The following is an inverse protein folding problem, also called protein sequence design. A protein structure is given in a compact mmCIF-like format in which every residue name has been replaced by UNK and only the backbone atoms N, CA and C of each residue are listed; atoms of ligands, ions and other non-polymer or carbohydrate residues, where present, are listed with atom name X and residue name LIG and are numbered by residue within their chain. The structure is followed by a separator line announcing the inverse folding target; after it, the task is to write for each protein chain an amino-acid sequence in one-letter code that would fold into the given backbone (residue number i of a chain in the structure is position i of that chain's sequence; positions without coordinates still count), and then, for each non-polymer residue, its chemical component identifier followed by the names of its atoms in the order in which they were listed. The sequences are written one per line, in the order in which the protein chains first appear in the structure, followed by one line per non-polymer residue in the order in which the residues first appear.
data_IF_670752692582
#
_entry.id   IF_670752692582
#
_cell.length_a   1.000
_cell.length_b   1.000
_cell.length_c   1.000
_cell.angle_alpha   90.00
_cell.angle_beta   90.00
_cell.angle_gamma   90.00
#
_symmetry.space_group_name_H-M   'P 1'
#
loop_
_entity.id
_entity.type
_entity.pdbx_description
1 polymer ?
#
# COMPACT_ATOMS: atom_id res chain seq x y z
N UNK A 1 17.55 17.03 -33.19
CA UNK A 1 17.58 15.73 -33.51
C UNK A 1 18.14 14.95 -32.22
N UNK A 2 17.08 14.21 -32.02
CA UNK A 2 16.64 12.67 -31.75
C UNK A 2 15.31 12.76 -30.61
N UNK A 3 14.45 12.23 -31.76
CA UNK A 3 12.56 11.90 -31.48
C UNK A 3 12.90 10.29 -31.02
N UNK A 4 13.36 10.29 -29.61
CA UNK A 4 13.31 8.59 -29.81
C UNK A 4 12.75 8.21 -28.21
N UNK A 5 12.32 8.98 -26.97
CA UNK A 5 11.72 8.63 -26.10
C UNK A 5 10.45 8.78 -25.82
N UNK A 6 9.51 8.08 -26.43
CA UNK A 6 7.84 8.36 -26.38
C UNK A 6 7.54 7.24 -26.81
N UNK A 7 7.42 6.48 -25.99
CA UNK A 7 6.73 4.93 -26.33
C UNK A 7 7.02 3.86 -25.36
N UNK A 8 6.58 3.85 -23.67
CA UNK A 8 6.07 2.78 -22.91
C UNK A 8 5.08 3.40 -22.14
N UNK A 9 4.00 3.98 -22.90
CA UNK A 9 2.82 4.10 -21.71
C UNK A 9 1.19 3.96 -22.83
N UNK A 10 1.19 3.04 -23.58
CA UNK A 10 0.35 2.61 -23.97
C UNK A 10 -0.93 2.38 -22.64
N UNK A 11 -1.64 2.82 -22.65
CA UNK A 11 -2.71 2.10 -21.60
C UNK A 11 -3.19 1.24 -22.35
N UNK A 12 -3.23 -0.14 -21.87
CA UNK A 12 -4.03 -1.34 -22.53
C UNK A 12 -5.48 -1.34 -22.17
N UNK A 13 -6.18 -1.12 -23.23
CA UNK A 13 -7.61 -1.10 -23.32
C UNK A 13 -8.13 -1.84 -22.23
N UNK A 14 -9.31 -1.56 -21.05
CA UNK A 14 -9.61 -2.04 -20.75
C UNK A 14 -10.60 -3.45 -21.20
N UNK A 15 -9.83 -4.22 -21.37
CA UNK A 15 -10.26 -5.13 -21.50
C UNK A 15 -11.15 -6.14 -20.39
N UNK A 16 -12.74 -5.80 -20.68
CA UNK A 16 -13.65 -6.40 -19.19
C UNK A 16 -13.86 -7.38 -18.76
N UNK A 17 -12.58 -8.20 -17.66
CA UNK A 17 -12.94 -9.28 -17.37
C UNK A 17 -14.02 -8.95 -16.53
N UNK A 18 -15.47 -10.11 -16.76
CA UNK A 18 -16.20 -10.39 -16.08
C UNK A 18 -15.87 -10.77 -15.21
N UNK A 19 -16.64 -9.73 -13.76
CA UNK A 19 -16.85 -10.76 -12.50
C UNK A 19 -17.18 -12.28 -12.37
N UNK A 20 -16.63 -13.12 -12.76
CA UNK A 20 -16.89 -14.77 -13.11
C UNK A 20 -17.55 -14.99 -12.06
N UNK A 21 -18.94 -15.31 -12.27
CA UNK A 21 -19.78 -15.96 -10.80
C UNK A 21 -19.28 -17.70 -10.83
N UNK A 22 -18.56 -17.74 -10.08
CA UNK A 22 -18.45 -19.37 -10.13
C UNK A 22 -19.79 -19.36 -8.96
N UNK A 23 -20.69 -20.41 -9.26
CA UNK A 23 -21.85 -20.28 -8.55
C UNK A 23 -21.79 -20.95 -7.23
N UNK A 24 -22.43 -20.86 -5.97
CA UNK A 24 -22.68 -20.40 -4.53
C UNK A 24 -24.21 -21.50 -4.20
N UNK A 25 -23.50 -23.12 -4.24
CA UNK A 25 -24.60 -23.48 -3.20
C UNK A 25 -24.85 -22.96 -2.21
N UNK A 26 -26.34 -22.48 -2.07
CA UNK A 26 -27.47 -21.92 -1.16
C UNK A 26 -27.29 -22.88 -0.04
N UNK A 27 -26.56 -22.06 1.28
CA UNK A 27 -27.38 -22.30 2.39
C UNK A 27 -27.61 -20.70 3.37
N UNK A 28 -28.60 -20.64 3.27
CA UNK A 28 -29.57 -19.84 3.81
C UNK A 28 -28.96 -18.64 5.18
N UNK A 29 -28.92 -17.66 5.44
CA UNK A 29 -28.66 -16.87 6.59
C UNK A 29 -27.87 -15.82 7.22
N UNK A 30 -28.84 -14.34 7.07
CA UNK A 30 -27.87 -13.06 7.64
C UNK A 30 -27.05 -12.40 7.00
N UNK A 31 -27.31 -10.91 6.34
CA UNK A 31 -26.49 -9.78 6.36
C UNK A 31 -25.68 -9.72 7.09
N UNK A 32 -24.71 -10.14 6.91
CA UNK A 32 -23.03 -9.54 7.63
C UNK A 32 -21.50 -10.01 7.16
N UNK A 33 -21.40 -8.16 6.81
CA UNK A 33 -19.96 -8.06 6.53
C UNK A 33 -18.78 -8.94 6.99
N UNK A 34 -18.98 -9.99 5.67
CA UNK A 34 -17.83 -10.65 6.29
C UNK A 34 -16.14 -10.01 5.91
N UNK A 35 -16.17 -9.94 7.85
CA UNK A 35 -14.79 -9.54 7.32
C UNK A 35 -13.87 -10.82 7.59
N UNK A 36 -13.18 -10.35 6.48
CA UNK A 36 -11.76 -11.55 6.11
C UNK A 36 -10.97 -11.03 7.28
N UNK A 37 -10.75 -11.51 8.40
CA UNK A 37 -9.76 -11.56 10.00
C UNK A 37 -8.77 -10.87 9.76
N UNK A 38 -8.48 -10.11 11.22
CA UNK A 38 -7.10 -9.17 11.37
C UNK A 38 -6.27 -10.25 10.96
N UNK A 39 -5.83 -10.29 9.26
CA UNK A 39 -4.62 -10.65 9.16
C UNK A 39 -3.15 -10.59 9.83
N UNK A 40 -3.15 -11.13 10.95
CA UNK A 40 -1.55 -10.63 11.92
C UNK A 40 -0.42 -11.29 11.02
N UNK A 41 -0.56 -12.16 10.37
CA UNK A 41 0.74 -13.09 9.36
C UNK A 41 0.80 -12.42 7.93
N UNK A 42 2.29 -12.07 7.87
CA UNK A 42 2.63 -11.22 5.97
C UNK A 42 2.51 -12.49 5.62
N UNK A 43 2.98 -13.41 5.55
CA UNK A 43 2.94 -14.83 4.75
C UNK A 43 0.85 -15.15 4.18
N UNK A 44 0.20 -15.09 5.12
CA UNK A 44 -1.60 -15.23 5.03
C UNK A 44 -1.93 -14.03 3.93
N UNK A 45 -1.62 -13.17 4.53
CA UNK A 45 -1.47 -11.79 3.50
C UNK A 45 -1.26 -11.59 2.44
N UNK A 46 0.16 -12.30 2.05
CA UNK A 46 0.77 -12.66 0.50
C UNK A 46 -0.14 -13.24 -0.50
N UNK A 47 -0.15 -14.63 0.54
CA UNK A 47 -1.61 -15.67 -0.30
C UNK A 47 -2.59 -14.94 -1.04
N UNK A 48 -3.14 -14.27 0.03
CA UNK A 48 -4.51 -13.47 -0.26
C UNK A 48 -3.98 -12.97 -1.95
N UNK A 49 -3.72 -11.90 -1.38
CA UNK A 49 -2.51 -11.29 -3.10
C UNK A 49 -2.56 -12.23 -3.99
N UNK A 50 -2.24 -12.96 -3.69
CA UNK A 50 -2.16 -13.72 -4.77
C UNK A 50 -2.93 -14.47 -5.62
N UNK A 51 -4.18 -15.27 -4.76
CA UNK A 51 -4.99 -15.44 -4.88
C UNK A 51 -5.75 -14.75 -6.33
N UNK A 52 -5.57 -13.53 -6.50
CA UNK A 52 -6.07 -13.09 -7.11
C UNK A 52 -8.04 -12.40 -7.33
N UNK A 53 -7.72 -12.50 -5.82
CA UNK A 53 -8.99 -11.79 -5.61
C UNK A 53 -9.27 -10.25 -5.08
N UNK A 54 -10.01 -9.43 -5.55
CA UNK A 54 -9.93 -7.67 -5.40
C UNK A 54 -10.35 -7.62 -3.56
N UNK A 55 -9.48 -7.26 -2.98
CA UNK A 55 -10.03 -6.99 -1.42
C UNK A 55 -9.75 -5.52 -1.49
N UNK A 56 -10.31 -4.75 -0.59
CA UNK A 56 -9.92 -3.23 -0.02
C UNK A 56 -9.48 -3.47 1.49
N UNK A 57 -8.78 -2.34 1.58
CA UNK A 57 -8.30 -1.94 3.11
C UNK A 57 -9.40 -1.46 3.56
N UNK A 58 -9.54 -1.76 5.21
CA UNK A 58 -10.83 -1.08 5.67
C UNK A 58 -10.98 0.39 6.06
N UNK A 59 -12.06 0.73 5.30
CA UNK A 59 -12.00 2.76 5.45
C UNK A 59 -12.32 3.23 6.78
N UNK A 60 -12.95 2.41 7.54
CA UNK A 60 -12.86 2.44 9.40
C UNK A 60 -12.57 2.46 9.90
N UNK A 61 -10.89 2.17 9.61
CA UNK A 61 -9.71 1.71 10.39
C UNK A 61 -8.58 3.25 9.89
N UNK A 62 -7.45 3.19 10.88
CA UNK A 62 -6.41 3.64 10.39
C UNK A 62 -5.53 2.43 10.60
N UNK A 63 -5.71 1.64 9.32
CA UNK A 63 -4.34 0.85 8.71
C UNK A 63 -3.99 0.74 7.71
N UNK A 64 -3.15 0.26 7.01
CA UNK A 64 -2.68 0.44 5.58
C UNK A 64 -2.02 -1.32 5.02
N UNK A 65 -1.49 -1.06 4.13
CA UNK A 65 -0.66 -2.44 3.37
C UNK A 65 0.49 -1.74 2.72
N UNK A 66 1.83 -2.10 3.01
CA UNK A 66 2.47 -1.79 2.40
C UNK A 66 3.07 -3.03 1.00
N UNK A 67 2.70 -2.80 0.16
CA UNK A 67 3.25 -4.17 -0.81
C UNK A 67 4.29 -4.09 -1.81
N UNK A 68 5.67 -4.96 -1.33
CA UNK A 68 6.50 -4.64 -1.74
C UNK A 68 6.58 -5.74 -3.25
N UNK A 69 6.78 -5.29 -4.40
CA UNK A 69 7.27 -5.49 -5.63
C UNK A 69 8.32 -6.15 -6.21
N UNK A 70 8.93 -6.14 -7.20
CA UNK A 70 9.96 -7.04 -7.46
C UNK A 70 11.01 -5.50 -7.30
N UNK A 71 10.76 -4.59 -7.81
CA UNK A 71 11.33 -3.11 -7.74
C UNK A 71 11.09 -1.45 -7.02
N UNK A 72 10.06 -1.90 -6.41
CA UNK A 72 9.53 -0.80 -5.44
C UNK A 72 8.50 -1.24 -4.44
N UNK A 73 7.94 -0.65 -3.82
CA UNK A 73 7.24 -0.57 -2.96
C UNK A 73 5.76 0.30 -3.33
N UNK A 74 4.60 0.40 -2.86
CA UNK A 74 3.50 0.63 -2.91
C UNK A 74 2.50 0.49 -1.54
N UNK A 75 1.85 1.92 -1.20
CA UNK A 75 1.61 1.45 -0.13
C UNK A 75 0.03 1.71 -0.44
N UNK A 76 -1.15 0.85 0.21
CA UNK A 76 -2.45 0.82 0.26
C UNK A 76 -3.08 1.48 1.14
N UNK A 77 -3.40 2.57 1.58
CA UNK A 77 -3.87 3.05 2.85
C UNK A 77 -5.52 2.96 2.78
N UNK A 78 -6.21 3.11 3.74
CA UNK A 78 -8.01 3.42 3.98
C UNK A 78 -8.38 3.35 2.51
N UNK A 79 -9.69 2.21 2.30
CA UNK A 79 -10.23 2.00 1.47
C UNK A 79 -9.48 1.97 -0.09
N UNK A 80 -7.97 1.65 0.20
CA UNK A 80 -7.49 1.34 -1.36
C UNK A 80 -7.78 -0.35 -1.85
N UNK A 81 -7.88 -0.47 -2.85
CA UNK A 81 -8.02 -2.08 -3.48
C UNK A 81 -6.92 -2.48 -3.12
N UNK A 82 -6.47 -3.47 -2.73
CA UNK A 82 -5.36 -4.11 -2.57
C UNK A 82 -5.80 -6.02 -3.33
N UNK A 83 -4.81 -6.43 -4.08
CA UNK A 83 -4.88 -7.55 -4.24
C UNK A 83 -5.37 -8.01 -5.85
N UNK A 84 -6.26 -8.75 -6.55
CA UNK A 84 -6.20 -9.30 -8.02
C UNK A 84 -5.11 -9.32 -8.99
N UNK A 85 -5.19 -8.63 -9.98
CA UNK A 85 -4.50 -8.48 -11.14
C UNK A 85 -3.25 -7.90 -11.08
N UNK A 86 -3.09 -6.68 -10.25
CA UNK A 86 -2.02 -6.03 -10.00
C UNK A 86 -0.54 -6.45 -8.94
N UNK A 87 -1.78 -7.17 -7.79
CA UNK A 87 -0.60 -7.79 -6.99
C UNK A 87 -0.07 -9.14 -6.94
N UNK A 88 -0.21 -9.41 -8.03
CA UNK A 88 -0.28 -10.94 -7.87
C UNK A 88 1.18 -11.17 -8.30
N UNK A 89 2.22 -10.22 -8.26
CA UNK A 89 3.85 -10.34 -8.46
C UNK A 89 4.16 -9.90 -7.34
N UNK A 90 3.76 -9.29 -6.26
CA UNK A 90 3.76 -8.96 -5.04
C UNK A 90 4.68 -9.80 -4.57
N UNK A 91 6.31 -9.85 -3.71
CA UNK A 91 7.44 -10.20 -2.89
C UNK A 91 7.29 -10.63 -1.51
N UNK A 92 6.65 -9.22 -1.06
CA UNK A 92 5.95 -9.63 -0.05
C UNK A 92 4.58 -8.36 0.91
N UNK A 93 4.14 -8.53 1.96
CA UNK A 93 3.24 -7.30 2.06
C UNK A 93 3.67 -7.27 3.79
N UNK A 94 3.28 -5.96 3.90
CA UNK A 94 3.88 -5.55 5.24
C UNK A 94 2.75 -4.93 5.59
N UNK A 95 1.85 -5.42 6.69
CA UNK A 95 0.66 -4.71 7.10
C UNK A 95 1.06 -3.21 8.14
N UNK A 96 0.16 -2.32 7.98
CA UNK A 96 0.51 -1.19 8.79
C UNK A 96 -0.85 -0.78 9.80
N UNK A 97 -0.37 -0.48 11.12
CA UNK A 97 -1.14 -0.76 12.34
C UNK A 97 -2.45 -2.27 12.50
N UNK A 98 -3.49 -1.57 12.65
CA UNK A 98 -3.87 -3.13 12.62
C UNK A 98 -4.90 -3.38 11.47
N UNK A 99 -4.28 -3.96 10.33
CA UNK A 99 -4.86 -4.37 8.99
C UNK A 99 -6.03 -5.23 9.11
N UNK A 100 -7.11 -4.85 8.55
CA UNK A 100 -8.45 -5.13 8.18
C UNK A 100 -8.56 -5.20 6.82
N UNK A 101 -8.77 -6.16 6.07
CA UNK A 101 -9.13 -6.23 4.37
C UNK A 101 -10.65 -6.66 4.66
N UNK A 102 -11.35 -5.94 3.23
CA UNK A 102 -12.87 -6.40 3.35
C UNK A 102 -12.89 -6.87 1.65
N UNK A 103 -14.01 -7.38 1.73
CA UNK A 103 -14.35 -7.79 0.10
C UNK A 103 -15.39 -6.51 -0.24
N UNK A 104 -14.84 -6.11 -1.46
CA UNK A 104 -15.93 -4.85 -2.52
C UNK A 104 -17.34 -5.62 -2.70
N UNK A 105 -18.39 -4.86 -1.99
CA UNK A 105 -19.27 -5.56 -2.12
C UNK A 105 -20.37 -5.46 -3.23
N UNK A 106 -19.58 -4.39 -4.51
CA UNK A 106 -20.49 -4.25 -5.28
C UNK A 106 -19.26 -3.36 -6.49
N UNK A 107 -19.60 -3.11 -7.91
CA UNK A 107 -18.77 -2.69 -8.79
C UNK A 107 -18.39 -1.59 -8.73
N UNK A 108 -19.48 -0.87 -7.92
CA UNK A 108 -18.83 0.91 -7.59
C UNK A 108 -17.84 1.12 -6.60
N UNK A 109 -17.74 -0.10 -5.65
CA UNK A 109 -16.77 -0.48 -4.06
C UNK A 109 -15.65 -0.63 -4.92
N UNK A 110 -15.68 -1.59 -5.73
CA UNK A 110 -14.19 -1.81 -6.23
C UNK A 110 -13.73 -0.63 -7.17
N UNK A 111 -14.46 -0.20 -7.74
CA UNK A 111 -14.44 0.94 -8.70
C UNK A 111 -13.96 2.33 -7.90
N UNK A 112 -14.29 2.38 -6.67
CA UNK A 112 -14.10 3.09 -5.77
C UNK A 112 -12.25 3.26 -5.25
N UNK A 113 -12.51 1.82 -4.53
CA UNK A 113 -11.32 1.21 -3.87
C UNK A 113 -10.06 1.73 -4.87
N UNK A 114 -10.39 1.28 -6.25
CA UNK A 114 -9.13 1.21 -7.28
C UNK A 114 -8.72 2.67 -7.04
N UNK A 115 -9.96 3.88 -7.22
CA UNK A 115 -9.96 5.43 -7.63
C UNK A 115 -8.57 5.67 -6.34
N UNK A 116 -9.35 5.02 -4.81
CA UNK A 116 -8.45 5.16 -3.89
C UNK A 116 -6.85 4.74 -4.45
N UNK A 117 -6.76 3.33 -4.40
CA UNK A 117 -5.29 2.89 -4.85
C UNK A 117 -4.36 4.43 -5.35
N UNK A 118 -4.97 4.64 -6.55
CA UNK A 118 -4.47 5.39 -7.69
C UNK A 118 -3.98 6.81 -7.21
N UNK A 119 -4.84 7.68 -5.88
CA UNK A 119 -4.81 8.32 -5.36
C UNK A 119 -3.29 8.20 -4.12
N UNK A 120 -3.06 7.06 -3.41
CA UNK A 120 -1.82 6.95 -3.25
C UNK A 120 -0.63 7.17 -3.69
N UNK A 121 -0.57 5.83 -4.80
CA UNK A 121 0.55 5.72 -5.75
C UNK A 121 0.48 7.19 -6.31
N UNK A 122 0.00 8.00 -6.66
CA UNK A 122 -0.05 9.45 -6.96
C UNK A 122 1.24 10.31 -6.05
N UNK A 123 0.46 9.93 -4.87
CA UNK A 123 1.14 10.62 -3.73
C UNK A 123 2.83 10.44 -3.41
N UNK A 124 2.70 9.05 -3.22
CA UNK A 124 4.12 8.75 -2.65
C UNK A 124 4.65 8.57 -4.46
N UNK A 125 4.20 9.07 -5.76
CA UNK A 125 4.78 9.42 -6.97
C UNK A 125 5.79 10.73 -6.63
N UNK A 126 4.58 11.63 -6.29
CA UNK A 126 5.20 13.10 -5.68
C UNK A 126 6.40 13.02 -4.76
N UNK A 127 6.02 12.11 -3.91
CA UNK A 127 7.16 12.23 -3.09
C UNK A 127 8.63 11.80 -3.77
N UNK A 128 8.51 11.10 -4.77
CA UNK A 128 9.83 10.21 -4.70
C UNK A 128 10.62 11.64 -6.35
N UNK A 129 9.65 12.66 -6.76
CA UNK A 129 10.07 13.32 -7.39
C UNK A 129 10.69 14.49 -6.80
N UNK A 130 10.71 14.52 -5.56
CA UNK A 130 11.79 15.28 -4.78
C UNK A 130 13.31 14.90 -5.00
N UNK A 131 14.05 15.71 -5.21
CA UNK A 131 15.55 15.32 -5.44
C UNK A 131 16.31 14.86 -4.19
N UNK A 132 15.87 15.65 -3.11
CA UNK A 132 16.84 15.55 -2.23
C UNK A 132 16.38 14.37 -0.83
N UNK A 133 16.79 13.57 -0.48
CA UNK A 133 16.67 12.16 -0.55
C UNK A 133 16.11 12.18 0.98
N UNK A 134 16.56 13.14 1.79
CA UNK A 134 16.42 13.40 3.15
C UNK A 134 15.06 13.87 3.32
N UNK A 135 14.24 14.99 2.19
CA UNK A 135 12.98 15.40 2.10
C UNK A 135 12.27 14.64 1.74
N UNK A 136 12.67 13.56 1.14
CA UNK A 136 11.85 12.34 0.36
C UNK A 136 10.73 11.52 2.13
N UNK A 137 12.35 11.05 2.95
CA UNK A 137 12.31 10.92 3.90
C UNK A 137 11.18 11.44 4.48
N UNK A 138 11.24 12.88 5.24
CA UNK A 138 10.82 13.81 5.87
C UNK A 138 9.23 14.09 5.60
N UNK A 139 9.03 13.91 4.19
CA UNK A 139 8.20 14.02 3.63
C UNK A 139 7.07 12.52 3.58
N UNK A 140 7.29 11.56 3.96
CA UNK A 140 6.93 10.58 3.82
C UNK A 140 6.57 9.87 5.54
N UNK A 141 7.44 10.19 6.38
CA UNK A 141 6.78 10.02 7.92
C UNK A 141 5.71 11.38 8.18
N UNK A 142 6.18 12.90 7.66
CA UNK A 142 5.16 13.80 8.25
C UNK A 142 3.87 13.50 7.32
N UNK A 143 3.37 12.61 6.03
CA UNK A 143 2.15 12.01 5.46
C UNK A 143 1.72 10.65 6.17
N UNK A 144 2.56 9.80 6.70
CA UNK A 144 2.52 8.50 7.75
C UNK A 144 1.59 9.53 9.18
N UNK A 145 2.06 10.15 9.73
CA UNK A 145 2.19 10.65 10.75
C UNK A 145 0.72 11.60 11.22
N UNK A 146 0.07 11.41 9.84
CA UNK A 146 -1.05 12.14 9.43
C UNK A 146 -2.41 11.39 9.61
N UNK A 147 -1.63 10.27 8.94
CA UNK A 147 -2.75 8.91 8.96
C UNK A 147 -3.00 7.83 10.03
N UNK A 148 -1.36 7.68 10.54
CA UNK A 148 -1.38 6.95 11.67
C UNK A 148 -1.02 7.49 13.10
N UNK A 149 -1.10 7.15 14.10
CA UNK A 149 -0.06 7.18 15.48
C UNK A 149 1.03 6.79 15.67
N UNK A 150 2.03 7.50 16.24
CA UNK A 150 3.44 7.56 16.09
C UNK A 150 3.89 6.26 16.69
N UNK A 151 2.95 5.30 17.13
CA UNK A 151 3.77 3.76 17.32
C UNK A 151 3.40 3.26 16.64
N UNK A 152 2.45 3.26 15.41
CA UNK A 152 2.36 2.29 14.65
C UNK A 152 3.15 3.14 13.63
N UNK A 153 3.31 4.46 13.09
CA UNK A 153 4.72 4.53 12.76
C UNK A 153 6.22 4.31 12.26
N UNK A 154 6.33 3.96 13.83
CA UNK A 154 7.66 3.83 14.62
C UNK A 154 8.00 2.14 14.32
N UNK A 155 6.82 1.36 14.02
CA UNK A 155 6.77 -0.46 14.01
C UNK A 155 7.50 -0.37 12.42
N UNK A 156 6.68 0.66 11.33
CA UNK A 156 7.32 0.72 9.97
C UNK A 156 9.37 0.77 9.99
N UNK A 157 9.69 -0.59 9.42
CA UNK A 157 10.81 -0.56 9.44
C UNK A 157 11.47 0.36 8.21
N UNK A 158 12.66 0.90 8.50
CA UNK A 158 13.34 1.44 7.71
C UNK A 158 13.60 0.98 6.23
N UNK A 159 13.43 -0.21 6.53
CA UNK A 159 14.00 -0.48 4.49
C UNK A 159 12.78 -0.56 3.84
N UNK A 160 11.36 -0.94 4.99
CA UNK A 160 10.38 -0.46 4.02
C UNK A 160 9.94 1.11 3.43
N UNK A 161 10.11 2.09 4.52
CA UNK A 161 10.25 3.78 3.93
C UNK A 161 11.04 3.92 3.03
N UNK A 162 12.35 2.97 2.59
CA UNK A 162 13.52 3.28 1.83
C UNK A 162 13.00 2.48 0.37
N UNK A 163 12.14 1.54 0.70
CA UNK A 163 11.08 0.74 -0.86
C UNK A 163 10.20 1.82 -1.28
N UNK A 164 9.52 2.05 -0.50
CA UNK A 164 8.88 3.09 -1.10
C UNK A 164 9.02 4.86 -1.75
N UNK A 165 9.98 5.12 -0.78
CA UNK A 165 10.42 6.12 -1.65
C UNK A 165 11.29 6.32 -2.35
N UNK A 166 12.03 5.35 -2.92
CA UNK A 166 13.42 4.91 -3.42
C UNK A 166 14.83 5.39 -3.02
N UNK A 167 14.92 5.12 -1.88
CA UNK A 167 16.15 5.62 -1.56
C UNK A 167 16.50 4.21 -0.53
N UNK A 168 18.18 5.00 0.40
CA UNK A 168 19.23 3.78 1.43
C UNK A 168 18.43 3.68 2.31
N UNK A 169 17.82 2.64 3.29
CA UNK A 169 17.61 2.95 4.45
C UNK A 169 18.59 3.13 5.53
N UNK A 170 19.65 3.73 5.47
CA UNK A 170 20.44 4.32 6.14
C UNK A 170 19.90 6.19 6.08
N UNK A 171 19.62 6.65 5.38
CA UNK A 171 19.15 7.57 4.79
C UNK A 171 18.45 7.93 5.64
N UNK A 172 17.09 7.14 5.72
CA UNK A 172 15.85 7.14 6.66
C UNK A 172 16.15 6.80 7.98
N UNK A 173 17.00 5.79 8.68
CA UNK A 173 17.48 5.68 10.07
C UNK A 173 18.28 7.12 10.57
N UNK A 174 19.14 7.96 9.45
CA UNK A 174 19.41 9.51 9.98
C UNK A 174 18.79 10.44 10.21
N UNK A 175 17.20 10.61 9.09
CA UNK A 175 16.29 11.33 9.66
C UNK A 175 15.40 10.75 10.58
N UNK A 176 14.84 9.98 10.57
CA UNK A 176 14.12 9.36 11.61
C UNK A 176 14.83 9.37 13.55
N UNK A 177 16.12 9.06 13.48
CA UNK A 177 17.43 9.43 14.53
C UNK A 177 18.01 10.31 14.44
N UNK A 178 17.98 11.70 14.55
CA UNK A 178 19.40 12.45 14.04
C UNK A 178 20.21 12.48 14.99
N UNK A 179 21.22 11.85 14.80
CA UNK A 179 22.25 11.89 15.96
C UNK A 179 22.24 12.91 17.17
N UNK A 180 21.98 12.69 17.71
CA UNK A 180 21.88 13.13 19.48
C UNK A 180 23.25 14.37 19.45
N UNK A 181 23.01 15.36 19.29
CA UNK A 181 23.81 16.51 19.84
C UNK A 181 24.32 15.49 21.17
N UNK A 182 25.20 15.22 21.19
CA UNK A 182 25.65 14.66 22.61
C UNK A 182 25.62 15.94 23.50
N UNK A 183 24.82 16.64 24.44
CA UNK A 183 24.62 17.66 25.01
C UNK A 183 26.05 17.51 26.40
N UNK A 184 27.53 17.72 26.15
CA UNK A 184 27.78 17.54 26.86
C UNK A 184 27.45 18.55 27.70
N UNK A 185 27.12 18.22 29.35
CA UNK A 185 27.37 18.51 30.32
C UNK A 185 28.76 18.87 31.07
N UNK A 186 29.05 20.63 30.35
CA UNK A 186 30.22 21.28 31.23
C UNK A 186 29.46 21.60 32.81
#
# INVERSE_FOLDING_TARGET
MDSSIRSYYQPALLAQTPCSSIGIIDSCGSSGMTNINECQNASEILQLLHNGQVLMVNSRRRNGLIVIKRFHAEFAGPGASVGGFYDRDCQAAIPVGNLSLVTPESHEDCQKAYLIRRQWIRLMKQITEKTVPQQRVQKILEQFEQYFDAETVNRVSDEAFALLVGILPQTVAMVRRPSGIERRRI
#
